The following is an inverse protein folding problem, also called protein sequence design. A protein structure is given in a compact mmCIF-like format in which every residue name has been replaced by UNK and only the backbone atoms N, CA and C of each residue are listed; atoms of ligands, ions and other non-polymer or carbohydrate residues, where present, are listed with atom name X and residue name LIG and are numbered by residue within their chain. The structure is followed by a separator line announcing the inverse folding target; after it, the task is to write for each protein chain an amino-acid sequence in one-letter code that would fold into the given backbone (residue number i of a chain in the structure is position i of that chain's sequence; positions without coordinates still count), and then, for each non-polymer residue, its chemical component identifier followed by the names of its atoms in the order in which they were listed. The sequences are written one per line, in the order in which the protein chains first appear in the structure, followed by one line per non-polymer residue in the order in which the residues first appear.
data_IF_337015655815
#
_entry.id   IF_337015655815
#
_cell.length_a   1.000
_cell.length_b   1.000
_cell.length_c   1.000
_cell.angle_alpha   90.00
_cell.angle_beta   90.00
_cell.angle_gamma   90.00
#
_symmetry.space_group_name_H-M   'P 1'
#
loop_
_entity.id
_entity.type
_entity.pdbx_description
1 polymer ?
#
# COMPACT_ATOMS: atom_id res chain seq x y z
N UNK A 1 -83.39 4.26 35.92
CA UNK A 1 -83.18 3.04 35.31
C UNK A 1 -81.99 2.96 34.66
N UNK A 2 -80.90 1.96 35.08
CA UNK A 2 -79.67 1.59 34.15
C UNK A 2 -78.76 2.39 33.52
N UNK A 3 -77.52 2.59 33.56
CA UNK A 3 -76.01 2.21 33.40
C UNK A 3 -75.69 1.93 31.60
N UNK A 4 -74.81 2.43 31.43
CA UNK A 4 -73.37 2.51 30.72
C UNK A 4 -72.42 3.09 31.08
N UNK A 5 -71.67 3.06 31.71
CA UNK A 5 -70.43 2.38 31.87
C UNK A 5 -69.69 2.85 30.63
N UNK A 6 -68.50 3.32 31.07
CA UNK A 6 -66.89 3.97 30.36
C UNK A 6 -66.35 2.42 30.03
N UNK A 7 -65.71 2.50 28.78
CA UNK A 7 -64.81 1.25 28.47
C UNK A 7 -64.16 1.96 27.42
N UNK A 8 -63.33 2.85 27.49
CA UNK A 8 -62.00 2.93 26.48
C UNK A 8 -60.91 2.14 26.53
N UNK A 9 -61.15 0.88 25.62
CA UNK A 9 -60.05 0.00 25.02
C UNK A 9 -59.02 0.71 23.86
N UNK A 10 -57.63 0.92 24.70
CA UNK A 10 -57.01 1.39 23.14
C UNK A 10 -55.81 0.52 23.42
N UNK A 11 -55.67 -0.76 21.90
CA UNK A 11 -55.38 -1.40 21.74
C UNK A 11 -54.26 -1.18 20.70
N UNK A 12 -52.51 -0.86 21.94
CA UNK A 12 -52.14 -0.35 20.70
C UNK A 12 -51.28 -2.27 19.89
N UNK A 13 -51.39 -1.44 18.49
CA UNK A 13 -50.71 -2.48 17.15
C UNK A 13 -49.17 -2.73 17.78
N UNK A 14 -48.60 -3.48 17.61
CA UNK A 14 -46.90 -3.59 18.00
C UNK A 14 -46.57 -3.88 16.41
N UNK A 15 -46.19 -3.04 15.62
CA UNK A 15 -45.67 -3.43 14.42
C UNK A 15 -43.92 -3.69 14.50
N UNK A 16 -43.76 -4.57 14.40
CA UNK A 16 -42.02 -5.72 14.53
C UNK A 16 -41.45 -5.14 13.30
N UNK A 17 -40.76 -3.96 13.02
CA UNK A 17 -40.06 -3.75 11.77
C UNK A 17 -38.97 -5.06 12.14
N UNK A 18 -38.75 -6.02 11.21
CA UNK A 18 -37.57 -6.40 10.90
C UNK A 18 -36.71 -5.76 10.19
N UNK A 19 -35.06 -5.51 10.72
CA UNK A 19 -34.40 -4.81 10.53
C UNK A 19 -33.54 -6.14 9.69
N UNK A 20 -33.20 -5.96 8.58
CA UNK A 20 -31.66 -6.59 7.25
C UNK A 20 -30.91 -6.53 8.05
N UNK A 21 -30.21 -7.25 8.77
CA UNK A 21 -28.91 -7.13 9.26
C UNK A 21 -27.81 -8.25 8.35
N UNK A 22 -27.99 -7.16 7.29
CA UNK A 22 -26.79 -7.59 6.53
C UNK A 22 -25.74 -6.29 6.03
N UNK A 23 -25.27 -5.51 6.93
CA UNK A 23 -24.01 -4.88 6.72
C UNK A 23 -22.94 -5.66 7.02
N UNK A 24 -22.57 -6.41 5.70
CA UNK A 24 -21.04 -6.80 5.37
C UNK A 24 -20.45 -5.41 5.65
N UNK A 25 -19.50 -5.50 6.91
CA UNK A 25 -18.77 -4.04 6.80
C UNK A 25 -17.65 -4.32 5.64
N UNK A 26 -18.42 -3.09 4.99
CA UNK A 26 -17.76 -2.31 3.32
C UNK A 26 -16.03 -2.23 4.19
N UNK A 27 -15.24 -3.01 4.24
CA UNK A 27 -13.64 -2.46 4.38
C UNK A 27 -13.90 -0.61 3.44
N UNK A 28 -13.76 0.20 4.35
CA UNK A 28 -12.96 0.95 4.08
C UNK A 28 -11.76 0.96 3.20
N UNK A 29 -11.77 0.92 1.55
CA UNK A 29 -11.15 0.84 0.34
C UNK A 29 -9.95 2.16 0.84
N UNK A 30 -8.86 2.04 0.87
CA UNK A 30 -7.92 3.39 1.03
C UNK A 30 -7.12 3.39 -0.31
N UNK A 31 -6.95 1.99 -0.74
CA UNK A 31 -6.00 2.05 -2.10
C UNK A 31 -6.62 1.17 -3.32
N UNK A 32 -6.39 1.62 -4.10
CA UNK A 32 -6.99 1.63 -5.66
C UNK A 32 -5.62 0.97 -6.55
N UNK A 33 -5.78 -0.11 -7.18
CA UNK A 33 -4.78 -0.76 -8.09
C UNK A 33 -4.25 0.10 -9.06
N UNK A 34 -3.13 0.11 -9.44
CA UNK A 34 -2.23 1.44 -9.97
C UNK A 34 -1.19 0.29 -10.93
N UNK A 35 -1.11 0.95 -12.25
CA UNK A 35 0.25 0.37 -13.32
C UNK A 35 1.86 0.82 -12.70
N UNK A 36 2.56 0.27 -12.65
CA UNK A 36 3.92 0.62 -12.49
C UNK A 36 4.15 2.02 -12.98
N UNK A 37 3.87 2.40 -14.35
CA UNK A 37 4.21 3.68 -14.54
C UNK A 37 3.32 4.52 -13.79
N UNK A 38 2.11 4.61 -13.28
CA UNK A 38 1.23 5.62 -11.87
C UNK A 38 2.13 5.44 -10.97
N UNK A 39 2.20 4.36 -10.22
CA UNK A 39 2.52 4.70 -8.69
C UNK A 39 4.49 4.57 -8.20
N UNK A 40 5.34 4.22 -9.52
CA UNK A 40 6.78 4.44 -9.43
C UNK A 40 7.24 5.83 -9.04
N UNK A 41 8.04 5.64 -8.19
CA UNK A 41 9.23 7.22 -7.88
C UNK A 41 10.56 7.20 -8.61
N UNK A 42 10.64 6.66 -9.81
CA UNK A 42 12.06 7.01 -9.76
C UNK A 42 12.55 7.43 -11.00
N UNK A 43 11.16 8.60 -11.24
CA UNK A 43 12.13 9.86 -12.52
C UNK A 43 11.97 11.12 -10.97
N UNK A 44 12.88 11.95 -11.60
CA UNK A 44 13.16 13.51 -11.08
C UNK A 44 14.56 13.42 -10.73
N UNK A 45 14.61 13.85 -9.45
CA UNK A 45 16.07 13.96 -8.43
C UNK A 45 15.39 12.94 -7.27
N UNK A 46 16.95 12.74 -7.39
CA UNK A 46 17.12 11.56 -5.91
C UNK A 46 16.75 12.49 -4.51
N UNK A 47 17.13 11.72 -3.61
CA UNK A 47 17.01 12.33 -1.98
C UNK A 47 15.89 12.45 -1.41
N UNK A 48 14.81 12.09 -1.75
CA UNK A 48 13.59 12.20 -1.02
C UNK A 48 12.82 10.98 -1.70
N UNK A 49 13.04 9.68 -1.89
CA UNK A 49 12.45 8.68 -2.16
C UNK A 49 11.43 7.80 -1.10
N UNK A 50 12.01 8.17 0.05
CA UNK A 50 10.80 7.40 1.31
C UNK A 50 9.77 8.62 1.15
N UNK A 51 9.79 10.13 1.04
CA UNK A 51 8.06 10.76 1.21
C UNK A 51 7.89 10.52 -0.03
N UNK A 52 8.16 10.23 -1.27
CA UNK A 52 7.69 9.77 -2.16
C UNK A 52 6.98 8.38 -2.26
N UNK A 53 7.36 7.70 -1.39
CA UNK A 53 6.84 6.51 -1.81
C UNK A 53 5.46 6.30 -0.28
N UNK A 54 5.86 7.24 0.27
CA UNK A 54 4.56 7.61 1.05
C UNK A 54 3.55 8.37 1.12
N UNK A 55 4.04 8.98 0.36
CA UNK A 55 2.84 9.95 -0.64
C UNK A 55 2.33 9.49 -1.84
N UNK A 56 2.74 8.11 -2.20
CA UNK A 56 2.33 7.08 -3.25
C UNK A 56 1.61 6.20 -2.38
N UNK A 57 1.73 5.70 -1.65
CA UNK A 57 1.04 4.76 -0.47
C UNK A 57 0.83 4.88 0.86
N UNK A 58 -0.49 6.19 0.72
CA UNK A 58 -0.30 6.51 2.08
C UNK A 58 -0.92 5.13 3.03
N UNK A 59 -0.48 4.65 4.04
CA UNK A 59 -0.88 3.92 5.13
C UNK A 59 -1.36 4.05 6.03
N UNK A 60 -2.35 4.25 6.67
CA UNK A 60 -2.41 4.38 8.34
C UNK A 60 -1.86 3.69 9.50
N UNK A 61 -0.33 4.39 9.60
CA UNK A 61 0.34 3.56 10.29
C UNK A 61 -0.54 3.37 11.88
N UNK A 62 -1.42 4.36 12.36
CA UNK A 62 -2.53 4.19 13.84
C UNK A 62 -3.50 3.36 13.99
N UNK A 63 -3.58 2.20 12.57
CA UNK A 63 -4.85 1.06 12.31
C UNK A 63 -3.95 0.40 11.56
N UNK A 64 -3.22 -0.34 11.64
CA UNK A 64 -2.56 -1.52 11.08
C UNK A 64 -3.16 -2.66 10.61
N UNK A 65 -4.15 -3.19 12.10
CA UNK A 65 -5.02 -4.19 12.00
C UNK A 65 -6.29 -3.92 11.29
N UNK A 66 -6.53 -2.77 11.14
CA UNK A 66 -7.59 -2.49 10.30
C UNK A 66 -7.64 -2.37 8.96
N UNK A 67 -6.18 -2.46 8.46
CA UNK A 67 -6.18 -2.65 6.91
C UNK A 67 -6.88 -3.75 6.19
N UNK A 68 -7.32 -3.43 4.98
CA UNK A 68 -8.07 -4.81 4.29
C UNK A 68 -7.39 -5.50 3.54
N UNK A 69 -7.87 -6.64 3.61
CA UNK A 69 -7.04 -7.81 2.54
C UNK A 69 -6.85 -7.33 1.32
N UNK A 70 -8.03 -6.52 0.74
CA UNK A 70 -7.93 -6.03 -0.53
C UNK A 70 -6.93 -4.95 -0.37
N UNK A 71 -6.82 -4.28 0.20
CA UNK A 71 -5.63 -3.11 0.07
C UNK A 71 -3.94 -3.87 0.32
N UNK A 72 -4.35 -4.39 1.40
CA UNK A 72 -3.11 -5.80 2.11
C UNK A 72 -2.37 -5.86 0.25
N UNK A 73 -3.30 -6.96 -0.50
CA UNK A 73 -3.24 -7.31 -1.59
C UNK A 73 -2.72 -6.45 -2.80
N UNK A 74 -3.24 -5.16 -2.62
CA UNK A 74 -2.82 -3.90 -3.52
C UNK A 74 -1.48 -3.83 -3.11
N UNK A 75 -0.95 -3.57 -1.78
CA UNK A 75 0.09 -3.69 -1.38
C UNK A 75 1.16 -4.76 -1.95
N UNK A 76 1.05 -5.91 -1.38
CA UNK A 76 1.85 -6.95 -2.07
C UNK A 76 1.77 -6.95 -3.71
N UNK A 77 0.97 -6.56 -4.50
CA UNK A 77 1.28 -6.06 -5.80
C UNK A 77 1.76 -5.37 -6.10
N UNK A 78 1.77 -4.15 -5.63
CA UNK A 78 2.65 -3.32 -6.02
C UNK A 78 4.16 -3.57 -5.38
N UNK A 79 4.59 -3.80 -4.49
CA UNK A 79 5.82 -4.52 -4.29
C UNK A 79 6.36 -5.62 -5.12
N UNK A 80 5.33 -6.41 -5.68
CA UNK A 80 6.46 -7.66 -6.49
C UNK A 80 6.39 -6.91 -8.17
N UNK A 81 5.91 -6.16 -8.23
CA UNK A 81 5.68 -5.14 -9.71
C UNK A 81 6.54 -4.41 -9.47
N UNK A 82 7.30 -3.55 -8.68
CA UNK A 82 8.31 -3.15 -8.02
C UNK A 82 9.62 -3.70 -8.14
N UNK A 83 9.31 -5.26 -7.76
CA UNK A 83 10.91 -6.20 -7.58
C UNK A 83 11.23 -6.54 -9.39
N UNK A 84 10.13 -6.87 -9.97
CA UNK A 84 10.12 -7.16 -11.53
C UNK A 84 10.61 -6.03 -12.25
N UNK A 85 10.16 -4.55 -11.41
CA UNK A 85 10.86 -3.87 -12.67
C UNK A 85 12.16 -3.35 -12.16
N UNK A 86 13.17 -3.82 -11.30
CA UNK A 86 14.49 -3.96 -10.79
C UNK A 86 14.95 -5.17 -11.74
N UNK A 87 14.67 -6.47 -11.92
CA UNK A 87 15.47 -7.45 -12.39
C UNK A 87 14.97 -7.42 -13.89
N UNK A 88 13.87 -7.06 -14.19
CA UNK A 88 13.67 -6.95 -16.21
C UNK A 88 13.76 -6.14 -16.59
N UNK A 89 13.35 -4.40 -15.89
CA UNK A 89 13.83 -3.58 -16.28
C UNK A 89 15.48 -2.74 -16.12
N UNK A 90 15.70 -2.33 -14.92
CA UNK A 90 16.64 -1.68 -14.65
C UNK A 90 18.03 -2.55 -14.83
N UNK A 91 18.10 -3.57 -14.56
CA UNK A 91 19.29 -4.65 -14.98
C UNK A 91 20.02 -4.69 -15.72
N UNK A 92 19.22 -4.57 -16.64
CA UNK A 92 19.28 -4.69 -18.30
C UNK A 92 19.92 -3.44 -18.71
N UNK A 93 18.99 -2.31 -18.74
CA UNK A 93 18.87 -0.75 -18.67
C UNK A 93 20.45 -0.10 -18.35
N UNK A 94 20.76 -0.71 -16.91
CA UNK A 94 21.98 -0.09 -16.70
C UNK A 94 23.13 -0.69 -17.09
N UNK A 95 22.78 -2.12 -17.40
CA UNK A 95 24.18 -2.73 -18.12
C UNK A 95 24.42 -2.31 -19.31
N UNK A 96 24.00 -1.25 -20.04
CA UNK A 96 23.84 -0.73 -21.06
C UNK A 96 24.11 0.41 -21.13
N UNK A 97 24.14 0.81 -20.16
CA UNK A 97 24.50 2.54 -19.94
C UNK A 97 25.69 2.79 -19.54
N UNK A 98 26.21 3.81 -20.18
CA UNK A 98 27.64 4.22 -19.07
C UNK A 98 27.71 5.97 -19.01
N UNK A 99 28.79 6.22 -17.95
CA UNK A 99 28.42 7.70 -17.55
C UNK A 99 27.59 8.32 -16.84
N UNK A 100 27.04 9.55 -17.02
CA UNK A 100 25.70 9.65 -16.16
C UNK A 100 24.63 8.92 -16.30
N UNK A 101 23.86 8.32 -17.94
CA UNK A 101 22.94 8.06 -18.20
C UNK A 101 23.17 6.37 -17.17
N UNK A 102 23.86 5.68 -16.63
CA UNK A 102 23.88 4.46 -16.09
C UNK A 102 23.96 5.35 -14.74
N UNK A 103 24.49 6.16 -13.92
CA UNK A 103 24.42 7.08 -12.71
C UNK A 103 22.59 7.18 -12.24
N UNK A 104 22.32 7.76 -13.43
CA UNK A 104 21.02 8.22 -13.25
C UNK A 104 20.30 7.07 -13.00
N UNK A 105 20.24 6.08 -14.18
CA UNK A 105 19.51 4.60 -13.87
C UNK A 105 19.54 3.94 -12.51
N UNK A 106 20.92 3.96 -12.01
CA UNK A 106 21.02 3.12 -10.53
C UNK A 106 20.22 4.22 -9.66
N UNK A 107 20.15 5.76 -9.96
CA UNK A 107 19.71 6.63 -9.11
C UNK A 107 18.26 6.27 -8.97
N UNK A 108 17.34 5.95 -10.31
CA UNK A 108 15.84 5.43 -10.32
C UNK A 108 16.04 4.10 -9.56
N UNK A 109 16.88 3.22 -10.04
CA UNK A 109 16.51 1.86 -9.17
C UNK A 109 16.94 1.71 -7.59
N UNK A 110 17.73 2.99 -7.10
CA UNK A 110 17.74 3.00 -5.48
C UNK A 110 16.37 3.60 -5.52
N UNK A 111 15.91 4.29 -6.00
CA UNK A 111 14.08 4.77 -5.21
C UNK A 111 13.42 3.96 -5.52
N UNK A 112 13.27 3.00 -7.17
CA UNK A 112 12.57 1.71 -6.82
C UNK A 112 12.65 1.20 -5.49
N UNK A 113 14.23 0.68 -5.11
CA UNK A 113 14.43 -0.41 -4.12
C UNK A 113 13.61 0.54 -2.78
N UNK A 114 13.66 1.87 -2.64
CA UNK A 114 13.06 2.42 -1.33
C UNK A 114 11.54 2.26 -1.51
N UNK A 115 10.77 2.10 -2.26
CA UNK A 115 9.49 2.02 -2.76
C UNK A 115 8.87 0.57 -2.27
N UNK A 116 9.98 -0.34 -2.85
CA UNK A 116 9.62 -1.71 -2.80
C UNK A 116 9.82 -2.06 -0.93
N UNK A 117 10.66 -1.73 -0.57
CA UNK A 117 11.38 -2.40 1.04
C UNK A 117 10.00 -1.54 1.41
N UNK A 118 9.95 -0.36 1.55
CA UNK A 118 8.47 0.43 1.93
C UNK A 118 7.52 -0.38 1.80
N UNK A 119 7.17 -0.96 0.83
CA UNK A 119 5.56 -2.04 0.14
C UNK A 119 6.12 -2.83 1.52
N UNK A 120 6.83 -3.93 1.10
CA UNK A 120 7.33 -4.69 2.10
C UNK A 120 7.18 -4.99 3.32
N UNK A 121 7.91 -3.52 4.38
CA UNK A 121 7.52 -3.59 5.59
C UNK A 121 6.43 -3.26 6.27
N UNK A 122 6.19 -2.63 5.51
CA UNK A 122 4.72 -2.33 5.81
C UNK A 122 3.47 -3.62 5.32
N UNK A 123 3.79 -4.25 4.48
CA UNK A 123 2.96 -5.44 4.26
C UNK A 123 3.13 -6.27 5.66
N UNK A 124 4.47 -6.78 5.56
CA UNK A 124 4.89 -7.14 7.25
C UNK A 124 4.25 -6.63 8.45
N UNK A 125 4.15 -5.61 8.91
CA UNK A 125 3.77 -4.89 9.81
C UNK A 125 2.17 -4.85 9.65
N UNK A 126 1.24 -5.01 9.07
CA UNK A 126 0.49 -5.32 8.75
C UNK A 126 -0.39 -6.43 9.55
N UNK A 127 0.72 -7.23 8.52
CA UNK A 127 0.51 -9.20 9.12
C UNK A 127 0.71 -9.28 10.43
N UNK A 128 1.73 -8.75 11.25
CA UNK A 128 1.93 -8.78 12.20
C UNK A 128 0.73 -8.27 13.17
N UNK A 129 0.53 -7.07 12.94
CA UNK A 129 -0.68 -6.26 13.65
C UNK A 129 -1.75 -7.31 13.39
N UNK A 130 -1.94 -8.15 12.80
CA UNK A 130 -3.16 -8.87 12.03
C UNK A 130 -2.72 -10.11 12.75
N UNK A 131 -1.91 -10.77 13.23
CA UNK A 131 -1.49 -11.82 14.20
C UNK A 131 -0.70 -12.76 13.45
N UNK A 132 0.32 -12.44 12.60
CA UNK A 132 1.04 -13.38 11.75
C UNK A 132 2.60 -13.08 13.16
N UNK A 133 3.44 -13.97 13.42
CA UNK A 133 5.47 -13.95 13.73
C UNK A 133 5.83 -13.72 12.42
N UNK A 134 6.32 -11.94 12.56
CA UNK A 134 6.80 -11.58 11.47
C UNK A 134 8.30 -10.53 11.70
N UNK A 135 8.45 -10.54 13.04
CA UNK A 135 9.54 -9.52 13.80
C UNK A 135 10.47 -9.69 13.46
N UNK A 136 11.44 -10.97 12.90
CA UNK A 136 12.86 -10.88 12.42
C UNK A 136 13.00 -10.36 10.89
N UNK A 137 11.72 -10.74 10.05
CA UNK A 137 11.85 -9.91 9.15
C UNK A 137 11.41 -8.71 8.74
N UNK A 138 10.27 -8.18 9.47
CA UNK A 138 10.64 -6.64 9.71
C UNK A 138 11.97 -5.82 9.96
N UNK A 139 12.81 -6.73 10.88
CA UNK A 139 13.70 -6.17 11.09
C UNK A 139 15.04 -5.96 9.92
N UNK A 140 15.17 -7.45 9.40
CA UNK A 140 15.61 -7.83 8.22
C UNK A 140 15.86 -6.44 6.93
N UNK A 141 14.39 -6.58 6.49
CA UNK A 141 13.69 -5.63 5.72
C UNK A 141 14.10 -3.92 6.03
N UNK A 142 13.77 -3.53 6.90
CA UNK A 142 13.86 -2.59 7.57
C UNK A 142 15.27 -1.98 7.83
N UNK A 143 16.59 -2.96 7.68
CA UNK A 143 17.49 -2.34 7.49
C UNK A 143 18.00 -2.36 6.52
N UNK A 144 17.27 -2.89 5.51
CA UNK A 144 17.63 -2.65 3.97
C UNK A 144 16.90 -1.53 3.81
N UNK A 145 15.72 -0.96 3.60
CA UNK A 145 15.37 -0.17 3.83
C UNK A 145 16.14 1.27 4.17
N UNK A 146 16.16 1.00 4.96
CA UNK A 146 16.91 2.60 6.04
C UNK A 146 18.33 2.53 5.24
N UNK A 147 18.76 1.05 4.30
CA UNK A 147 19.93 1.50 3.86
C UNK A 147 19.95 1.65 2.35
N UNK A 148 19.05 1.61 1.88
CA UNK A 148 18.67 2.36 0.51
C UNK A 148 18.17 3.90 0.54
N UNK A 149 17.54 4.08 1.66
CA UNK A 149 17.41 5.58 2.15
C UNK A 149 18.15 6.33 2.35
N UNK A 150 19.46 5.54 2.59
CA UNK A 150 21.00 6.57 2.97
C UNK A 150 21.67 6.90 1.63
N UNK A 151 21.46 5.64 0.77
CA UNK A 151 21.90 5.84 -0.59
C UNK A 151 21.33 6.87 -1.62
N UNK A 152 19.77 7.20 -1.45
CA UNK A 152 19.26 8.51 -1.74
C UNK A 152 19.23 9.40 -1.79
N UNK A 153 19.61 9.81 -0.42
CA UNK A 153 20.08 10.55 0.50
C UNK A 153 21.62 10.87 0.11
N UNK A 154 22.65 10.21 -0.20
CA UNK A 154 23.47 10.63 -0.48
C UNK A 154 24.02 11.09 -2.21
N UNK A 155 22.73 10.28 -2.74
CA UNK A 155 22.69 10.92 -3.86
C UNK A 155 21.71 12.52 -4.28
N UNK A 156 21.38 13.15 -2.61
CA UNK A 156 20.56 14.23 -3.15
C UNK A 156 20.68 15.03 -4.38
N UNK A 157 19.81 15.59 -5.37
CA UNK A 157 19.72 16.73 -5.98
C UNK A 157 20.65 15.54 -7.69
N UNK A 158 20.97 14.96 -7.41
CA UNK A 158 21.02 13.80 -8.87
C UNK A 158 19.98 13.45 -9.56
N UNK A 159 19.94 13.65 -10.88
CA UNK A 159 19.04 13.06 -11.68
C UNK A 159 18.74 11.75 -11.46
N UNK A 160 17.34 10.65 -11.37
CA UNK A 160 17.22 10.10 -11.04
C UNK A 160 15.96 9.71 -12.49
N UNK A 161 16.38 8.42 -12.64
CA UNK A 161 15.80 8.06 -14.46
C UNK A 161 15.06 7.07 -14.29
N UNK A 162 13.04 6.75 -14.35
CA UNK A 162 12.74 5.35 -14.57
C UNK A 162 13.15 5.03 -15.73
N UNK A 163 12.50 3.31 -15.68
CA UNK A 163 11.88 2.71 -16.32
C UNK A 163 10.77 2.37 -17.47
N UNK A 164 10.54 2.63 -18.53
CA UNK A 164 9.29 1.80 -18.75
C UNK A 164 9.42 -0.12 -18.60
N UNK A 165 7.99 -0.27 -17.77
CA UNK A 165 8.35 -1.45 -17.72
C UNK A 165 6.59 -1.49 -17.28
N UNK A 166 6.00 -3.14 -17.43
CA UNK A 166 4.79 -3.37 -18.55
C UNK A 166 4.15 -4.64 -17.74
N UNK A 167 5.10 -5.21 -16.79
CA UNK A 167 5.02 -6.46 -16.09
C UNK A 167 4.39 -6.18 -14.69
N UNK A 168 3.31 -5.84 -14.50
CA UNK A 168 2.67 -5.28 -13.85
C UNK A 168 1.96 -6.81 -12.83
N UNK A 169 1.91 -6.82 -11.62
CA UNK A 169 1.61 -7.84 -10.59
C UNK A 169 0.19 -7.67 -10.36
N UNK A 170 -0.76 -8.58 -10.80
CA UNK A 170 -2.59 -8.19 -10.14
C UNK A 170 -2.89 -8.68 -8.51
N UNK A 171 -3.52 -7.50 -7.90
CA UNK A 171 -3.93 -8.10 -6.60
C UNK A 171 -4.56 -9.75 -6.54
N UNK A 172 -3.84 -10.45 -5.53
CA UNK A 172 -4.35 -11.69 -5.19
C UNK A 172 -5.36 -11.12 -4.61
N UNK A 173 -6.94 -11.43 -4.59
CA UNK A 173 -7.76 -11.51 -3.64
C UNK A 173 -7.93 -13.09 -2.76
#
# INVERSE_FOLDING_TARGET
MHFVKFCAAISLISSTIALPITGTSIAKRDLQFRKYADFQISSGEAGNALSEAQAKFPIDTNNLKGVSSSDLAIINAARETAEAAETDAFNGQIKAASGAAATALQNGKIKNKVLKLFLEVSALQIQQAQGADNQDKIDEETKKLNNNISLDKKAAGQTSKAVTFTGDVQPKN
#
